data_IF_865446011421
#
_entry.id   IF_865446011421
#
_cell.length_a   1.000
_cell.length_b   1.000
_cell.length_c   1.000
_cell.angle_alpha   90.00
_cell.angle_beta   90.00
_cell.angle_gamma   90.00
#
_symmetry.space_group_name_H-M   'P 1'
#
loop_
_entity.id
_entity.type
_entity.pdbx_description
1 polymer ?
#
# COMPACT_ATOMS: atom_id res chain seq x y z
N UNK A 1 13.31 -18.15 -51.68
CA UNK A 1 13.32 -16.94 -50.41
C UNK A 1 12.08 -16.96 -49.04
N UNK A 2 12.67 -17.43 -48.13
CA UNK A 2 11.75 -17.40 -47.06
C UNK A 2 11.57 -16.37 -46.26
N UNK A 3 10.60 -15.49 -46.19
CA UNK A 3 10.68 -14.28 -45.52
C UNK A 3 10.61 -14.18 -43.81
N UNK A 4 11.26 -14.23 -42.97
CA UNK A 4 10.81 -14.44 -41.71
C UNK A 4 10.17 -12.69 -41.02
N UNK A 5 8.99 -13.20 -41.06
CA UNK A 5 8.28 -11.82 -40.45
C UNK A 5 8.76 -12.03 -39.07
N UNK A 6 9.98 -11.02 -38.89
CA UNK A 6 10.21 -10.56 -37.40
C UNK A 6 8.79 -9.29 -36.71
N UNK A 7 8.05 -10.67 -36.36
CA UNK A 7 6.89 -9.74 -34.95
C UNK A 7 8.03 -9.01 -34.41
N UNK A 8 8.22 -7.57 -34.16
CA UNK A 8 8.79 -6.73 -33.18
C UNK A 8 7.23 -6.68 -32.23
N UNK A 9 7.42 -7.87 -31.26
CA UNK A 9 6.66 -7.61 -29.96
C UNK A 9 7.52 -6.02 -29.40
N UNK A 10 6.53 -5.06 -29.34
CA UNK A 10 6.77 -3.83 -28.73
C UNK A 10 6.62 -4.34 -27.12
N UNK A 11 7.10 -4.60 -26.43
CA UNK A 11 6.79 -5.02 -25.08
C UNK A 11 5.50 -3.79 -24.80
N UNK A 12 4.02 -3.92 -24.44
CA UNK A 12 3.68 -2.86 -24.15
C UNK A 12 4.21 -2.65 -22.68
N UNK A 13 5.16 -1.66 -22.42
CA UNK A 13 5.84 -1.71 -21.62
C UNK A 13 4.32 -0.78 -20.25
N UNK A 14 4.05 -1.56 -19.30
CA UNK A 14 3.48 -1.14 -18.14
C UNK A 14 3.68 0.64 -17.93
N UNK A 15 3.33 1.54 -18.94
CA UNK A 15 3.81 2.90 -18.46
C UNK A 15 4.07 2.56 -16.89
N UNK A 16 5.09 2.93 -16.42
CA UNK A 16 5.37 2.82 -14.61
C UNK A 16 4.66 4.29 -14.28
N UNK A 17 3.64 4.06 -13.37
CA UNK A 17 2.90 5.29 -13.16
C UNK A 17 3.88 6.46 -12.47
N UNK A 18 5.03 6.06 -12.11
CA UNK A 18 6.12 7.05 -11.73
C UNK A 18 6.49 7.85 -12.98
N UNK A 19 6.19 6.97 -13.97
CA UNK A 19 6.25 8.34 -15.48
C UNK A 19 5.78 9.07 -15.46
N UNK A 20 4.15 9.10 -14.96
CA UNK A 20 3.02 10.56 -14.57
C UNK A 20 3.08 11.28 -13.12
N UNK A 21 3.73 10.60 -12.28
CA UNK A 21 4.11 11.43 -11.28
C UNK A 21 4.61 12.78 -11.42
N UNK A 22 4.56 13.67 -10.90
CA UNK A 22 4.33 15.08 -10.70
C UNK A 22 5.61 15.22 -9.67
N UNK A 23 5.51 14.20 -8.86
CA UNK A 23 6.38 14.68 -7.61
C UNK A 23 8.01 13.92 -8.58
N UNK A 24 8.91 15.32 -8.05
CA UNK A 24 10.05 14.63 -8.81
C UNK A 24 11.44 13.37 -8.05
N UNK A 25 11.85 12.69 -8.52
CA UNK A 25 12.92 11.92 -8.42
C UNK A 25 13.47 12.12 -6.93
N UNK A 26 13.71 12.93 -6.85
CA UNK A 26 14.68 13.61 -5.55
C UNK A 26 13.84 13.45 -4.03
N UNK A 27 12.90 13.42 -4.48
CA UNK A 27 11.53 13.29 -3.37
C UNK A 27 10.84 12.48 -3.20
N UNK A 28 10.53 11.60 -4.50
CA UNK A 28 10.58 10.24 -4.11
C UNK A 28 11.13 9.23 -3.69
N UNK A 29 12.44 9.73 -4.05
CA UNK A 29 13.82 8.98 -2.95
C UNK A 29 13.47 9.00 -1.46
N UNK A 30 12.89 9.85 -0.98
CA UNK A 30 12.72 10.18 0.54
C UNK A 30 12.05 8.91 1.17
N UNK A 31 12.23 8.00 0.60
CA UNK A 31 11.32 6.80 1.00
C UNK A 31 11.20 6.37 3.06
N UNK A 32 10.21 5.74 2.99
CA UNK A 32 10.05 5.23 4.54
C UNK A 32 11.18 3.87 4.40
N UNK A 33 11.80 4.13 5.36
CA UNK A 33 12.78 2.52 5.60
C UNK A 33 12.21 2.00 6.34
N UNK A 34 12.25 0.75 5.86
CA UNK A 34 11.24 -0.53 6.28
C UNK A 34 11.95 -1.63 6.49
N UNK A 35 11.84 -2.18 7.77
CA UNK A 35 12.88 -4.08 8.03
C UNK A 35 12.16 -4.83 7.45
N UNK A 36 12.67 -5.14 6.57
CA UNK A 36 12.14 -6.74 6.50
C UNK A 36 11.55 -8.02 7.46
N UNK A 37 10.60 -8.73 7.25
CA UNK A 37 10.42 -9.73 8.24
C UNK A 37 9.84 -11.07 7.68
N UNK A 38 9.31 -11.45 6.60
CA UNK A 38 9.38 -12.51 5.86
C UNK A 38 8.98 -11.67 4.14
N UNK A 39 9.57 -12.95 3.68
CA UNK A 39 8.63 -12.71 1.84
C UNK A 39 8.08 -13.77 2.26
N UNK A 40 6.45 -14.52 1.78
CA UNK A 40 5.31 -15.59 1.79
C UNK A 40 6.61 -16.97 1.13
N UNK A 41 6.74 -17.64 1.46
CA UNK A 41 6.67 -19.10 0.76
C UNK A 41 5.30 -19.60 0.12
N UNK A 42 5.83 -19.83 -1.04
CA UNK A 42 4.14 -20.67 -1.59
C UNK A 42 3.35 -21.50 -1.10
N UNK A 43 3.86 -22.67 -0.45
CA UNK A 43 3.29 -23.75 0.56
C UNK A 43 4.12 -23.96 1.66
N UNK A 44 3.36 -23.86 2.47
CA UNK A 44 3.26 -23.73 4.18
C UNK A 44 2.83 -23.50 4.73
N UNK A 45 2.52 -24.71 6.14
CA UNK A 45 2.00 -24.26 7.32
C UNK A 45 2.70 -23.84 8.70
N UNK A 46 3.65 -23.30 8.18
CA UNK A 46 4.70 -22.49 9.19
C UNK A 46 4.29 -21.47 9.75
N UNK A 47 3.87 -21.51 10.98
CA UNK A 47 3.63 -20.12 11.76
C UNK A 47 4.54 -19.64 12.06
N UNK A 48 4.23 -17.87 12.21
CA UNK A 48 5.69 -17.00 12.40
C UNK A 48 4.94 -16.06 13.39
N UNK A 49 5.74 -15.85 14.34
CA UNK A 49 5.70 -14.91 15.28
C UNK A 49 6.79 -13.84 15.28
N UNK A 50 6.08 -12.43 15.09
CA UNK A 50 6.94 -11.07 14.74
C UNK A 50 7.06 -10.50 16.25
N UNK A 51 8.02 -10.80 16.92
CA UNK A 51 7.74 -10.32 18.44
C UNK A 51 7.94 -8.43 18.43
N UNK A 52 8.35 -8.20 17.72
CA UNK A 52 8.61 -6.56 17.28
C UNK A 52 7.90 -5.98 16.83
N UNK A 53 6.45 -6.44 16.43
CA UNK A 53 5.55 -5.92 15.66
C UNK A 53 4.30 -5.56 16.87
N UNK A 54 3.36 -4.64 16.83
CA UNK A 54 2.43 -4.48 17.40
C UNK A 54 2.67 -4.17 19.21
N UNK A 55 1.74 -4.32 20.32
CA UNK A 55 2.25 -3.81 21.86
C UNK A 55 2.82 -5.66 22.58
N UNK A 56 2.64 -6.63 21.68
CA UNK A 56 2.89 -7.70 22.54
C UNK A 56 3.82 -9.01 21.00
N UNK A 57 4.20 -8.38 20.68
CA UNK A 57 4.40 -8.90 19.59
C UNK A 57 2.91 -9.81 18.23
N UNK A 58 3.28 -9.59 16.83
CA UNK A 58 2.47 -10.39 16.19
C UNK A 58 2.41 -12.00 15.53
N UNK A 59 1.21 -12.81 15.56
CA UNK A 59 1.46 -14.05 15.28
C UNK A 59 0.67 -14.18 13.74
N UNK A 60 1.69 -14.75 12.69
CA UNK A 60 1.03 -15.10 12.00
C UNK A 60 0.65 -16.48 11.03
N UNK A 61 -0.48 -16.57 11.13
CA UNK A 61 -0.82 -18.29 11.29
C UNK A 61 -2.07 -18.98 10.31
N UNK A 62 -2.29 -19.94 9.93
CA UNK A 62 -3.23 -20.11 8.85
C UNK A 62 -4.71 -19.92 9.54
N UNK A 63 -5.45 -19.42 8.90
CA UNK A 63 -7.10 -19.88 8.93
C UNK A 63 -7.73 -20.62 8.80
N UNK A 64 -8.32 -21.29 10.29
CA UNK A 64 -8.86 -22.42 9.87
C UNK A 64 -10.28 -22.31 9.36
N UNK A 65 -9.97 -23.54 8.80
CA UNK A 65 -10.99 -24.51 7.62
C UNK A 65 -10.38 -23.48 6.30
N UNK A 66 -9.74 -22.66 6.12
CA UNK A 66 -8.93 -22.33 4.76
C UNK A 66 -7.62 -22.18 4.64
N UNK A 67 -7.40 -23.46 3.91
CA UNK A 67 -5.71 -23.68 3.78
C UNK A 67 -4.91 -22.78 3.23
N UNK A 68 -5.79 -21.93 2.17
CA UNK A 68 -4.56 -20.72 1.58
C UNK A 68 -5.19 -18.99 2.25
N UNK A 69 -5.47 -18.78 3.25
CA UNK A 69 -6.24 -18.06 3.81
C UNK A 69 -5.00 -17.92 5.48
N UNK A 70 -4.67 -16.70 5.36
CA UNK A 70 -3.88 -16.31 6.57
C UNK A 70 -4.95 -15.19 7.62
N UNK A 71 -4.36 -14.98 8.85
CA UNK A 71 -4.63 -14.40 9.69
C UNK A 71 -3.98 -13.79 10.60
N UNK A 72 -3.74 -12.38 10.99
CA UNK A 72 -2.73 -12.59 12.00
C UNK A 72 -3.50 -11.77 13.45
N UNK A 73 -2.80 -12.77 14.47
CA UNK A 73 -3.38 -12.62 15.85
C UNK A 73 -2.43 -12.01 16.76
N UNK A 74 -3.00 -11.32 17.91
CA UNK A 74 -2.22 -10.63 19.44
C UNK A 74 -3.05 -10.56 20.35
N UNK A 75 -2.15 -10.06 21.53
CA UNK A 75 -3.40 -9.29 22.46
C UNK A 75 -2.79 -8.06 22.20
N UNK A 76 -3.80 -7.30 23.03
CA UNK A 76 -3.47 -5.82 23.45
C UNK A 76 -2.78 -5.47 24.75
N UNK A 77 -2.39 -4.36 25.10
CA UNK A 77 -2.11 -4.25 26.54
C UNK A 77 -3.09 -4.71 27.72
N UNK A 78 -4.14 -4.85 27.72
CA UNK A 78 -4.97 -5.33 28.73
C UNK A 78 -4.96 -6.80 28.84
N UNK A 79 -3.94 -7.27 27.94
CA UNK A 79 -4.04 -9.48 27.52
C UNK A 79 -5.26 -9.81 26.65
N UNK A 80 -6.09 -8.62 26.22
CA UNK A 80 -7.04 -9.13 25.39
C UNK A 80 -7.05 -9.41 23.89
N UNK A 81 -7.29 -10.54 23.48
CA UNK A 81 -7.05 -10.91 22.23
C UNK A 81 -7.48 -10.29 21.31
N UNK A 82 -6.81 -10.50 20.00
CA UNK A 82 -7.31 -9.86 18.27
C UNK A 82 -7.23 -10.83 17.38
N UNK A 83 -7.64 -11.07 16.25
CA UNK A 83 -7.46 -11.57 15.11
C UNK A 83 -8.08 -10.70 14.10
N UNK A 84 -7.22 -11.03 12.66
CA UNK A 84 -7.31 -9.81 11.48
C UNK A 84 -7.10 -10.98 10.32
N UNK A 85 -8.31 -11.19 9.55
CA UNK A 85 -7.88 -11.68 8.30
C UNK A 85 -7.36 -11.03 7.61
N UNK A 86 -6.17 -11.82 7.01
CA UNK A 86 -5.58 -10.96 5.63
C UNK A 86 -5.05 -11.16 4.47
N UNK A 87 -6.22 -12.42 4.37
CA UNK A 87 -6.73 -13.26 3.04
C UNK A 87 -5.24 -14.27 2.49
N UNK A 88 -5.36 -14.51 0.99
CA UNK A 88 -3.77 -15.19 0.31
C UNK A 88 -3.13 -14.42 0.43
N UNK A 89 -1.63 -14.64 0.58
CA UNK A 89 -0.23 -13.81 0.95
C UNK A 89 0.33 -13.91 -0.02
N UNK A 90 0.14 -15.24 -0.94
CA UNK A 90 0.89 -15.84 -1.87
C UNK A 90 -0.28 -16.10 -3.14
N UNK A 91 0.07 -15.94 -4.58
CA UNK A 91 -0.40 -15.89 -5.62
C UNK A 91 0.28 -16.23 -6.93
N UNK A 92 -0.69 -16.06 -8.18
CA UNK A 92 0.22 -16.56 -9.28
C UNK A 92 1.14 -14.93 -9.47
N UNK A 93 0.74 -14.25 -9.23
CA UNK A 93 1.39 -12.60 -9.78
C UNK A 93 2.97 -12.68 -8.91
N UNK A 94 2.48 -13.14 -7.04
CA UNK A 94 4.04 -13.25 -6.90
C UNK A 94 3.49 -13.31 -5.34
N UNK A 95 4.69 -13.49 -4.33
CA UNK A 95 4.68 -13.43 -2.86
C UNK A 95 4.67 -12.29 -2.16
N UNK A 96 3.74 -12.50 -1.11
CA UNK A 96 3.51 -11.11 -0.47
C UNK A 96 5.11 -10.85 0.89
N UNK A 97 5.36 -9.50 0.43
CA UNK A 97 6.28 -9.32 1.54
C UNK A 97 5.83 -8.50 2.92
N UNK A 98 6.26 -8.76 3.81
CA UNK A 98 6.29 -8.40 5.24
C UNK A 98 7.12 -7.64 5.81
N UNK A 99 6.61 -6.37 6.51
CA UNK A 99 8.20 -5.55 6.69
C UNK A 99 7.11 -4.93 8.30
N UNK A 100 8.17 -4.13 8.78
CA UNK A 100 7.96 -3.22 10.39
C UNK A 100 8.53 -1.95 10.12
N UNK A 101 7.61 -0.76 10.52
CA UNK A 101 8.49 0.32 10.85
C UNK A 101 7.73 1.08 11.71
N UNK A 102 7.51 1.99 12.44
CA UNK A 102 6.87 2.84 13.23
C UNK A 102 6.68 3.57 12.46
N UNK A 103 5.18 4.03 11.62
CA UNK A 103 4.59 4.61 11.11
C UNK A 103 4.24 6.20 11.19
N UNK A 104 3.69 6.19 12.17
CA UNK A 104 3.31 7.33 12.82
C UNK A 104 3.77 7.82 13.71
N UNK A 105 5.07 7.15 14.30
CA UNK A 105 5.62 7.49 15.15
C UNK A 105 5.16 7.38 16.61
N UNK A 106 4.65 6.62 17.38
CA UNK A 106 3.67 6.65 17.96
C UNK A 106 4.95 5.48 19.08
N UNK A 107 5.69 5.24 18.59
CA UNK A 107 6.85 4.38 19.86
C UNK A 107 5.95 3.19 19.26
N UNK A 108 5.38 2.49 18.78
CA UNK A 108 4.73 0.93 18.32
C UNK A 108 5.25 0.75 17.03
N UNK A 109 5.92 -0.41 16.61
CA UNK A 109 6.12 -0.89 15.21
C UNK A 109 4.75 -1.84 14.66
N UNK A 110 4.35 -0.73 13.34
CA UNK A 110 3.31 -0.96 12.80
C UNK A 110 3.88 -2.25 11.98
N UNK A 111 2.77 -2.88 10.87
CA UNK A 111 2.90 -4.15 9.80
C UNK A 111 2.81 -3.63 8.27
N UNK A 112 3.76 -3.46 7.75
CA UNK A 112 3.10 -3.78 6.24
C UNK A 112 2.82 -4.63 5.34
N UNK A 113 2.18 -5.23 4.87
CA UNK A 113 1.79 -6.45 3.87
C UNK A 113 1.99 -5.54 2.49
N UNK A 114 3.15 -6.29 1.51
CA UNK A 114 2.77 -5.77 -0.18
C UNK A 114 2.53 -6.82 -0.70
N UNK A 115 2.00 -7.17 -1.71
CA UNK A 115 1.19 -8.52 -2.15
C UNK A 115 0.91 -7.82 -3.49
N UNK A 116 1.72 -8.13 -4.03
CA UNK A 116 1.51 -8.08 -6.22
C UNK A 116 0.45 -8.75 -6.78
N UNK A 117 -0.56 -7.94 -7.41
CA UNK A 117 -1.55 -8.32 -7.99
C UNK A 117 -0.87 -8.77 -9.62
N UNK A 118 -2.01 -9.31 -10.40
CA UNK A 118 -1.77 -9.92 -12.14
C UNK A 118 -2.38 -8.60 -12.77
N UNK A 119 -2.41 -7.22 -11.74
CA UNK A 119 -3.19 -6.31 -13.05
C UNK A 119 -2.45 -5.77 -13.87
N UNK A 120 -3.22 -5.81 -15.04
CA UNK A 120 -2.29 -5.56 -16.16
C UNK A 120 -2.73 -3.47 -16.74
N UNK A 121 -1.76 -3.00 -17.31
CA UNK A 121 -2.76 -2.24 -17.88
C UNK A 121 -3.47 -0.81 -16.66
N UNK A 122 -4.24 -0.14 -16.90
CA UNK A 122 -5.15 0.68 -15.76
C UNK A 122 -5.44 -0.13 -14.77
N UNK A 123 -5.53 -0.90 -14.44
CA UNK A 123 -5.73 -1.81 -13.32
C UNK A 123 -4.53 -2.25 -12.13
N UNK A 124 -4.65 -2.11 -11.12
CA UNK A 124 -3.77 -1.82 -9.28
C UNK A 124 -2.72 -3.00 -10.00
N UNK A 125 -1.74 -2.70 -9.63
CA UNK A 125 -0.42 -3.29 -9.25
C UNK A 125 -0.04 -4.04 -8.08
N UNK A 126 -0.42 -3.75 -7.17
CA UNK A 126 -0.37 -4.48 -6.11
C UNK A 126 -1.77 -3.95 -5.06
N UNK A 127 -1.82 -4.87 -3.84
CA UNK A 127 -2.86 -4.68 -2.64
C UNK A 127 -1.86 -4.11 -1.48
N UNK A 128 -2.20 -3.75 -0.65
CA UNK A 128 -0.87 -2.80 0.81
C UNK A 128 -1.69 -3.75 1.57
N UNK A 129 -1.74 -3.99 3.05
CA UNK A 129 -2.00 -4.31 4.14
C UNK A 129 -1.41 -3.38 5.11
N UNK A 130 -1.88 -2.93 5.24
CA UNK A 130 -1.05 -1.76 6.25
C UNK A 130 -1.51 -1.93 7.66
N UNK A 131 -1.33 -2.36 8.54
CA UNK A 131 -1.80 -2.76 9.79
C UNK A 131 -1.46 -1.67 10.88
N UNK A 132 -1.70 -0.74 11.22
CA UNK A 132 -1.16 0.22 12.47
C UNK A 132 -1.55 -0.16 13.89
N UNK A 133 -1.19 0.61 15.21
CA UNK A 133 -1.78 0.07 15.96
C UNK A 133 -1.93 1.40 17.10
N UNK A 134 -3.07 1.29 17.32
CA UNK A 134 -3.70 2.50 18.29
C UNK A 134 -2.35 2.15 19.91
N UNK A 135 -2.39 3.44 20.89
CA UNK A 135 -1.80 3.35 22.26
C UNK A 135 -2.46 1.91 22.63
N UNK A 136 -3.27 1.64 23.18
CA UNK A 136 -3.75 0.38 23.73
C UNK A 136 -3.45 -0.88 23.07
N UNK A 137 -3.22 -0.73 21.78
CA UNK A 137 -2.09 -1.98 21.03
C UNK A 137 -3.69 -3.02 20.22
N UNK A 138 -4.46 -2.21 19.83
CA UNK A 138 -5.22 -2.67 19.00
C UNK A 138 -5.25 -2.14 17.74
N UNK A 139 -5.19 -3.39 16.33
CA UNK A 139 -4.89 -2.93 14.77
C UNK A 139 -5.99 -1.76 14.30
N UNK A 140 -5.58 -1.34 13.52
CA UNK A 140 -6.47 -0.29 12.21
C UNK A 140 -5.40 -0.89 11.45
N UNK A 141 -6.77 -1.53 10.82
CA UNK A 141 -5.61 -2.28 9.18
C UNK A 141 -6.46 -0.88 7.84
N UNK A 142 -5.53 -0.74 7.13
CA UNK A 142 -6.15 -0.10 5.62
C UNK A 142 -5.63 -0.86 4.80
N UNK A 143 -6.30 -0.81 3.57
CA UNK A 143 -6.44 -1.97 2.75
C UNK A 143 -6.72 -1.50 0.90
N UNK A 144 -5.35 -0.50 0.75
CA UNK A 144 -5.48 0.00 -0.55
C UNK A 144 -5.17 -0.92 -1.37
N UNK A 145 -6.02 -1.20 -2.62
CA UNK A 145 -5.43 -1.27 -4.06
C UNK A 145 -4.84 -0.24 -4.88
N UNK A 146 -3.76 -0.57 -5.17
CA UNK A 146 -3.23 0.40 -6.03
C UNK A 146 -1.65 0.38 -7.05
N UNK A 147 -1.30 1.19 -7.23
CA UNK A 147 -0.20 0.79 -8.44
C UNK A 147 1.15 0.93 -7.38
N UNK A 148 1.20 0.12 -5.91
CA UNK A 148 2.79 0.50 -5.20
C UNK A 148 3.30 -0.53 -5.82
N UNK A 149 4.73 -0.02 -5.74
CA UNK A 149 5.89 -1.05 -6.08
C UNK A 149 7.01 -1.17 -4.51
N UNK A 150 7.42 -2.42 -4.63
CA UNK A 150 8.40 -2.74 -3.52
C UNK A 150 9.60 -3.23 -4.18
N UNK A 151 10.71 -2.86 -3.39
CA UNK A 151 11.67 -3.01 -3.68
C UNK A 151 12.73 -3.05 -2.76
N UNK A 152 13.99 -3.81 -2.45
CA UNK A 152 14.79 -3.95 -1.42
C UNK A 152 14.62 -3.46 -0.05
N UNK A 153 14.31 -2.05 -0.18
CA UNK A 153 13.92 -1.75 1.28
C UNK A 153 12.91 -1.38 1.57
N UNK A 154 11.73 -1.78 1.01
CA UNK A 154 10.60 -1.63 1.36
C UNK A 154 9.43 -1.51 0.47
N UNK A 155 8.45 -1.06 0.37
CA UNK A 155 7.52 -0.66 -0.42
C UNK A 155 7.83 1.05 -0.94
N UNK A 156 8.17 1.30 -2.09
CA UNK A 156 8.74 2.14 -2.47
C UNK A 156 7.74 3.69 -2.20
N UNK A 157 6.43 3.35 -2.11
CA UNK A 157 5.56 4.56 -2.57
C UNK A 157 4.90 5.25 -1.29
N UNK A 158 5.49 4.63 0.18
CA UNK A 158 5.73 4.56 1.68
C UNK A 158 6.69 5.84 1.86
N UNK A 159 6.49 6.83 2.19
CA UNK A 159 7.45 8.20 2.04
C UNK A 159 7.63 9.10 3.14
N UNK A 160 8.46 9.54 3.64
CA UNK A 160 8.84 10.27 4.65
C UNK A 160 8.95 11.90 4.19
N UNK A 161 8.14 12.35 3.22
CA UNK A 161 8.24 13.93 3.03
C UNK A 161 8.85 14.88 3.73
N UNK A 162 8.38 14.71 4.20
CA UNK A 162 8.74 15.87 5.74
C UNK A 162 10.14 15.65 6.78
N UNK A 163 11.02 14.43 6.41
CA UNK A 163 11.72 14.14 7.32
C UNK A 163 11.48 13.98 8.74
N UNK A 164 10.35 14.02 9.48
CA UNK A 164 9.84 13.94 10.64
C UNK A 164 9.49 12.65 11.28
N UNK A 165 9.67 11.20 10.55
CA UNK A 165 9.58 9.78 10.76
C UNK A 165 7.75 9.74 10.70
N UNK A 166 6.83 10.64 10.38
CA UNK A 166 5.27 10.10 9.91
C UNK A 166 5.56 9.87 8.41
N UNK A 167 4.92 8.80 8.15
CA UNK A 167 4.71 8.16 7.12
C UNK A 167 3.78 8.93 6.12
N UNK A 168 3.95 9.15 5.00
CA UNK A 168 2.76 9.24 3.81
C UNK A 168 2.75 8.01 2.64
N UNK A 169 1.76 7.70 2.71
CA UNK A 169 1.47 7.11 1.37
C UNK A 169 0.99 7.63 0.37
N UNK A 170 2.05 7.42 -0.84
CA UNK A 170 1.84 7.96 -2.38
C UNK A 170 0.65 7.22 -2.74
N UNK A 171 -0.46 7.35 -3.28
CA UNK A 171 -1.14 6.92 -4.13
C UNK A 171 -1.70 7.89 -5.49
N UNK A 172 -2.17 6.81 -6.37
CA UNK A 172 -2.35 7.32 -7.82
C UNK A 172 -3.45 6.68 -8.37
N UNK A 173 -4.74 7.55 -8.78
CA UNK A 173 -5.72 6.94 -9.37
C UNK A 173 -6.17 7.74 -10.38
N UNK A 174 -6.76 7.13 -11.42
CA UNK A 174 -7.04 7.41 -12.66
C UNK A 174 -8.64 8.18 -12.84
N UNK A 175 -9.23 9.42 -13.03
CA UNK A 175 -10.10 9.76 -13.40
C UNK A 175 -10.43 10.62 -14.24
N UNK A 176 -11.35 11.10 -15.29
CA UNK A 176 -11.19 12.22 -15.89
C UNK A 176 -10.69 12.68 -17.17
N UNK A 177 -9.77 11.09 -17.15
CA UNK A 177 -8.04 11.63 -18.38
C UNK A 177 -6.74 12.20 -17.57
N UNK A 178 -6.99 12.17 -15.91
CA UNK A 178 -6.19 12.39 -15.45
C UNK A 178 -5.18 11.86 -14.30
N UNK A 179 -4.07 11.18 -14.16
CA UNK A 179 -3.70 10.65 -12.76
C UNK A 179 -3.89 11.67 -11.99
N UNK A 180 -4.44 11.30 -10.67
CA UNK A 180 -4.83 12.00 -9.31
C UNK A 180 -3.62 11.60 -8.38
N UNK A 181 -2.85 12.38 -8.14
CA UNK A 181 -1.64 11.88 -6.97
C UNK A 181 -2.26 12.32 -6.05
N UNK A 182 -2.75 11.85 -5.27
CA UNK A 182 -3.11 11.49 -3.26
C UNK A 182 -1.83 11.40 -2.84
N UNK A 183 -1.74 12.22 -0.76
CA UNK A 183 -1.15 11.22 0.07
C UNK A 183 -2.42 11.28 1.39
N UNK A 184 -1.91 10.16 1.99
CA UNK A 184 -2.36 9.61 3.09
C UNK A 184 -1.19 9.96 4.42
N UNK A 185 -1.07 10.69 5.43
CA UNK A 185 -0.37 10.26 6.65
C UNK A 185 -1.12 9.89 7.36
N UNK A 186 -0.49 8.50 7.93
CA UNK A 186 -0.79 7.94 9.44
C UNK A 186 -0.72 8.93 10.60
N UNK A 187 -1.37 8.86 11.46
CA UNK A 187 -1.73 9.58 12.87
C UNK A 187 -2.57 8.81 13.86
N UNK A 188 -1.85 8.33 15.42
CA UNK A 188 -2.98 8.01 15.79
C UNK A 188 -3.40 6.50 15.47
N UNK A 189 -2.61 5.73 14.61
CA UNK A 189 -3.52 4.76 13.89
C UNK A 189 -4.23 4.93 12.93
N UNK A 190 -4.25 6.11 12.63
CA UNK A 190 -5.78 6.37 11.75
C UNK A 190 -4.80 7.29 10.38
N UNK A 191 -5.04 6.56 9.08
CA UNK A 191 -4.65 6.93 7.74
C UNK A 191 -5.93 8.54 7.85
N UNK A 192 -5.15 9.46 7.18
CA UNK A 192 -5.84 10.22 6.31
C UNK A 192 -5.64 10.77 5.48
N UNK A 193 -6.44 10.97 4.33
CA UNK A 193 -5.73 11.91 3.47
C UNK A 193 -5.34 13.53 3.54
N UNK A 194 -4.61 13.80 3.33
CA UNK A 194 -4.25 15.35 3.25
C UNK A 194 -4.26 16.15 1.83
N UNK A 195 -3.96 17.19 2.32
CA UNK A 195 -4.59 18.40 1.45
C UNK A 195 -3.24 19.60 1.56
N UNK A 196 -2.87 20.11 0.61
CA UNK A 196 -1.79 21.28 0.86
C UNK A 196 -0.72 20.54 0.54
N UNK A 197 0.73 21.66 0.67
CA UNK A 197 1.46 21.41 0.43
C UNK A 197 2.26 20.35 1.60
N UNK A 198 3.20 19.03 0.75
CA UNK A 198 3.96 17.96 1.33
C UNK A 198 5.17 18.55 0.44
N UNK A 199 6.61 18.46 0.93
CA UNK A 199 7.65 19.23 0.61
C UNK A 199 7.39 19.86 -0.85
N UNK A 200 7.95 19.61 -1.92
CA UNK A 200 7.80 20.90 -2.92
C UNK A 200 6.09 20.46 -4.11
N UNK A 201 5.16 20.09 -3.80
CA UNK A 201 3.93 19.85 -4.46
C UNK A 201 2.88 19.58 -3.29
N UNK A 202 1.64 20.39 -4.11
CA UNK A 202 0.72 20.22 -2.99
C UNK A 202 -0.12 19.49 -3.86
N UNK A 203 -1.08 18.55 -2.68
CA UNK A 203 -1.52 17.72 -3.01
C UNK A 203 -3.49 17.68 -2.74
N UNK A 204 -4.10 17.44 -3.64
CA UNK A 204 -3.65 16.27 -4.77
C UNK A 204 -3.39 16.88 -5.69
N UNK A 205 -2.50 16.43 -6.45
CA UNK A 205 -1.68 16.98 -7.51
C UNK A 205 -2.00 15.93 -8.97
N UNK A 206 -2.62 17.07 -10.23
CA UNK A 206 -2.33 16.44 -11.30
C UNK A 206 -1.71 16.54 -12.32
N UNK A 207 -2.08 15.17 -13.07
CA UNK A 207 -0.82 14.99 -14.40
C UNK A 207 -2.01 14.43 -15.25
N UNK A 208 -2.18 14.94 -16.79
CA UNK A 208 -3.01 15.01 -17.80
C UNK A 208 -2.09 13.05 -18.31
N UNK A 209 -2.92 12.21 -18.49
CA UNK A 209 -2.77 11.29 -19.04
C UNK A 209 -2.67 11.36 -20.70
N UNK A 210 -1.74 10.84 -20.94
CA UNK A 210 -1.40 11.20 -22.74
C UNK A 210 -1.07 9.36 -22.64
N UNK A 211 -0.46 9.37 -24.16
CA UNK A 211 -0.12 7.97 -24.79
C UNK A 211 1.75 7.57 -24.52
N UNK A 212 2.26 8.82 -23.66
CA UNK A 212 3.52 8.56 -23.37
C UNK A 212 3.22 9.53 -22.29
N UNK A 213 4.48 8.66 -21.41
CA UNK A 213 5.23 9.51 -20.20
C UNK A 213 4.79 10.82 -20.01
N UNK A 214 4.24 11.57 -18.99
CA UNK A 214 3.94 12.91 -19.21
C UNK A 214 3.87 13.24 -17.02
N UNK A 215 5.23 14.16 -16.79
CA UNK A 215 4.71 14.54 -15.51
C UNK A 215 4.53 15.98 -14.79
N UNK A 216 3.96 16.30 -15.87
CA UNK A 216 3.39 18.06 -16.51
C UNK A 216 2.27 18.12 -15.55
N UNK A 217 2.24 18.76 -14.25
CA UNK A 217 1.56 19.42 -13.44
C UNK A 217 0.68 20.18 -14.06
N UNK A 218 -0.60 19.75 -14.09
CA UNK A 218 -2.19 20.49 -14.09
C UNK A 218 -2.73 21.38 -13.12
N UNK A 219 -2.71 22.63 -13.04
CA UNK A 219 -3.03 23.15 -11.99
C UNK A 219 -4.58 23.49 -12.22
N UNK A 220 -5.27 23.51 -13.35
CA UNK A 220 -6.53 23.44 -14.07
C UNK A 220 -6.92 22.52 -14.85
N UNK A 221 -8.07 21.41 -14.61
CA UNK A 221 -8.23 20.63 -15.96
C UNK A 221 -9.02 21.56 -16.92
N UNK A 222 -8.84 21.03 -18.10
CA UNK A 222 -9.42 20.88 -19.43
C UNK A 222 -11.04 21.58 -18.75
N UNK A 223 -11.79 22.40 -19.52
CA UNK A 223 -13.14 22.59 -19.65
C UNK A 223 -13.92 21.99 -19.56
N UNK A 224 -14.93 21.21 -18.41
CA UNK A 224 -15.55 19.96 -18.92
C UNK A 224 -15.12 18.95 -18.22
N UNK A 225 -14.11 19.00 -17.56
CA UNK A 225 -13.35 17.53 -16.64
C UNK A 225 -13.67 18.51 -15.80
N UNK A 226 -13.79 16.68 -14.48
CA UNK A 226 -13.87 17.15 -12.90
C UNK A 226 -13.36 15.97 -12.39
N UNK A 227 -11.77 15.34 -12.53
CA UNK A 227 -10.97 14.69 -12.06
C UNK A 227 -11.46 14.70 -10.24
N UNK A 228 -11.73 13.53 -9.63
CA UNK A 228 -12.31 13.19 -8.30
C UNK A 228 -11.98 11.42 -8.22
N UNK A 229 -11.33 11.72 -6.72
CA UNK A 229 -11.01 9.89 -6.42
C UNK A 229 -11.73 9.88 -5.37
N UNK A 230 -12.40 8.87 -4.63
CA UNK A 230 -12.54 8.29 -3.43
C UNK A 230 -11.54 8.62 -2.46
N UNK A 231 -11.93 9.15 -1.10
CA UNK A 231 -11.31 9.30 0.23
C UNK A 231 -11.20 7.84 0.53
N UNK A 232 -9.82 7.29 0.26
CA UNK A 232 -9.35 5.52 0.02
C UNK A 232 -9.17 5.37 1.73
N UNK A 233 -8.96 6.52 2.69
CA UNK A 233 -8.54 6.67 4.04
C UNK A 233 -10.05 5.97 5.23
N UNK A 234 -11.19 6.27 3.93
CA UNK A 234 -12.58 6.19 4.65
C UNK A 234 -12.57 4.62 4.54
N UNK A 235 -11.85 3.65 4.06
CA UNK A 235 -11.98 2.23 4.25
C UNK A 235 -11.60 1.81 5.22
N UNK A 236 -10.86 2.55 5.88
CA UNK A 236 -9.95 1.83 7.09
C UNK A 236 -10.70 1.50 8.35
N UNK A 237 -10.39 0.00 8.87
CA UNK A 237 -10.92 -0.43 9.87
C UNK A 237 -10.68 -0.73 11.10
N UNK A 238 -10.86 -0.42 12.71
CA UNK A 238 -10.17 -0.19 13.99
C UNK A 238 -11.04 -1.44 14.45
N UNK A 239 -9.82 -1.82 14.83
CA UNK A 239 -10.52 -3.26 16.36
C UNK A 239 -10.85 -2.48 17.70
N UNK A 240 -11.58 -1.46 17.75
CA UNK A 240 -12.05 -0.50 18.69
C UNK A 240 -12.66 -1.25 19.82
N UNK A 241 -14.13 -2.22 19.48
CA UNK A 241 -14.01 -3.28 20.49
C UNK A 241 -14.22 -4.50 19.97
N UNK A 242 -14.81 -5.34 20.71
CA UNK A 242 -14.37 -6.98 19.52
C UNK A 242 -14.99 -6.90 18.28
N UNK A 243 -14.35 -7.65 17.73
CA UNK A 243 -14.87 -8.12 16.18
C UNK A 243 -14.28 -7.31 15.20
N UNK A 244 -14.03 -7.71 14.35
CA UNK A 244 -13.73 -6.88 13.22
C UNK A 244 -14.56 -8.27 11.94
N UNK A 245 -15.51 -7.66 11.43
CA UNK A 245 -16.23 -8.43 10.43
C UNK A 245 -15.18 -8.81 9.03
N UNK A 246 -15.39 -9.95 8.15
CA UNK A 246 -14.17 -10.03 7.14
C UNK A 246 -13.00 -9.14 5.93
N UNK A 247 -12.14 -9.73 6.28
CA UNK A 247 -11.24 -8.77 5.02
C UNK A 247 -11.67 -9.32 3.32
N UNK A 248 -11.54 -8.13 3.08
CA UNK A 248 -12.00 -8.02 1.51
C UNK A 248 -11.63 -8.80 -0.03
N UNK A 249 -10.33 -9.82 0.56
CA UNK A 249 -9.74 -9.92 -0.72
C UNK A 249 -10.54 -11.82 -0.95
N UNK A 250 -11.66 -11.64 -1.43
CA UNK A 250 -12.50 -12.31 -1.98
C UNK A 250 -12.81 -12.81 -3.61
N UNK A 251 -11.36 -12.06 -4.24
CA UNK A 251 -11.42 -12.30 -5.73
C UNK A 251 -9.99 -13.01 -5.76
#
# INVERSE_FOLDING_TARGET
MCAFLFCLVLPAQATSFTEYLPMSDSEYAQKRALKPLLTMPYYTEQTWHFRKVGVAGVTLEKMPNEEDYWQLTAKDRAGKSWKVPVGMLANMAGKGQLYRADLDRNGIQDLVIWLPSAGNGLAPYAHLILMTFTRDGRPCVFEPWGFYTASKTGVDDLLDLQGNGHTQLLDMQFNSGYWITSLYQVKDAKWQRVHGWFGKLSYPALTRFTYTPNRKLVLKPIAGRDPQTEDLALTQRCLITEDMLDGVNQL
#
